data_IF_871489113024
#
_entry.id   IF_871489113024
#
_cell.length_a   1.000
_cell.length_b   1.000
_cell.length_c   1.000
_cell.angle_alpha   90.00
_cell.angle_beta   90.00
_cell.angle_gamma   90.00
#
_symmetry.space_group_name_H-M   'P 1'
#
loop_
_entity.id
_entity.type
_entity.pdbx_description
1 polymer ?
#
# COMPACT_ATOMS: atom_id res chain seq x y z
N UNK A 1 11.31 -51.98 15.67
CA UNK A 1 9.71 -51.13 14.96
C UNK A 1 10.24 -50.38 14.30
N UNK A 2 10.89 -50.52 13.02
CA UNK A 2 11.16 -49.19 12.39
C UNK A 2 10.05 -48.64 11.22
N UNK A 3 9.28 -49.26 10.79
CA UNK A 3 8.09 -49.68 10.37
C UNK A 3 6.66 -48.80 10.83
N UNK A 4 6.83 -48.75 11.98
CA UNK A 4 5.72 -47.80 12.99
C UNK A 4 5.89 -46.24 12.56
N UNK A 5 8.05 -46.00 12.82
CA UNK A 5 8.01 -44.62 12.88
C UNK A 5 7.98 -43.69 11.45
N UNK A 6 8.01 -44.72 10.51
CA UNK A 6 8.47 -44.20 9.20
C UNK A 6 6.61 -43.73 8.73
N UNK A 7 5.41 -44.15 9.28
CA UNK A 7 3.99 -43.99 9.15
C UNK A 7 4.00 -42.23 9.73
N UNK A 8 4.09 -42.37 10.90
CA UNK A 8 4.19 -40.90 11.25
C UNK A 8 4.66 -39.83 10.50
N UNK A 9 5.27 -39.63 9.92
CA UNK A 9 6.54 -39.20 8.86
C UNK A 9 5.21 -38.57 7.36
N UNK A 10 5.34 -40.08 7.01
CA UNK A 10 4.07 -40.28 6.16
C UNK A 10 2.73 -39.43 6.23
N UNK A 11 2.10 -39.19 7.30
CA UNK A 11 0.62 -38.94 7.96
C UNK A 11 1.34 -37.17 7.69
N UNK A 12 2.56 -37.10 8.10
CA UNK A 12 2.84 -35.22 8.17
C UNK A 12 2.80 -34.78 7.03
N UNK A 13 3.43 -35.24 6.00
CA UNK A 13 3.99 -34.86 4.33
C UNK A 13 2.27 -34.94 4.11
N UNK A 14 1.36 -35.73 4.07
CA UNK A 14 -0.04 -35.85 3.80
C UNK A 14 -0.67 -34.18 4.11
N UNK A 15 -1.13 -33.75 5.23
CA UNK A 15 -1.61 -32.73 6.39
C UNK A 15 -0.49 -31.64 5.96
N UNK A 16 0.42 -31.74 5.40
CA UNK A 16 1.33 -30.29 4.81
C UNK A 16 1.31 -29.92 3.57
N UNK A 17 0.73 -31.47 2.46
CA UNK A 17 -0.14 -30.88 0.95
C UNK A 17 -1.34 -30.26 1.47
N UNK A 18 -1.98 -30.56 2.11
CA UNK A 18 -3.89 -30.24 1.84
C UNK A 18 -3.30 -28.62 1.97
N UNK A 19 -2.60 -28.22 3.08
CA UNK A 19 -2.41 -26.71 3.38
C UNK A 19 -2.00 -25.85 2.34
N UNK A 20 -0.71 -26.48 1.36
CA UNK A 20 -0.15 -26.39 0.27
C UNK A 20 -0.88 -25.75 -1.09
N UNK A 21 -2.38 -26.51 -1.33
CA UNK A 21 -3.38 -27.08 -2.29
C UNK A 21 -4.40 -25.49 -1.92
N UNK A 22 -4.45 -25.53 -0.60
CA UNK A 22 -5.56 -24.73 0.27
C UNK A 22 -4.73 -23.25 -0.43
N UNK A 23 -3.57 -22.74 0.15
CA UNK A 23 -2.59 -21.85 -0.24
C UNK A 23 -2.80 -21.20 -2.06
N UNK A 24 -2.39 -22.38 -2.12
CA UNK A 24 -2.50 -22.27 -3.99
C UNK A 24 -3.69 -21.62 -4.50
N UNK A 25 -4.90 -22.32 -4.14
CA UNK A 25 -6.43 -21.82 -4.38
C UNK A 25 -6.28 -20.43 -4.13
N UNK A 26 -6.09 -20.24 -2.85
CA UNK A 26 -6.28 -19.02 -2.15
C UNK A 26 -5.56 -17.87 -3.17
N UNK A 27 -4.26 -17.88 -3.43
CA UNK A 27 -3.42 -17.38 -4.07
C UNK A 27 -4.04 -16.95 -4.90
N UNK A 28 -4.32 -18.11 -6.49
CA UNK A 28 -4.97 -18.07 -7.66
C UNK A 28 -5.90 -16.72 -7.54
N UNK A 29 -7.22 -17.22 -6.55
CA UNK A 29 -8.23 -16.41 -6.41
C UNK A 29 -8.18 -15.23 -6.03
N UNK A 30 -7.19 -14.57 -5.46
CA UNK A 30 -6.54 -13.24 -5.09
C UNK A 30 -5.78 -12.69 -6.27
N UNK A 31 -5.47 -13.26 -6.82
CA UNK A 31 -4.93 -12.53 -8.05
C UNK A 31 -5.75 -12.30 -9.35
N UNK A 32 -6.51 -13.18 -9.11
CA UNK A 32 -8.03 -13.06 -10.12
C UNK A 32 -8.77 -11.53 -9.53
N UNK A 33 -8.56 -11.38 -8.86
CA UNK A 33 -9.36 -10.47 -7.70
C UNK A 33 -9.09 -8.73 -7.61
N UNK A 34 -7.72 -9.26 -7.83
CA UNK A 34 -6.23 -8.20 -7.74
C UNK A 34 -6.37 -7.82 -9.00
N UNK A 35 -6.27 -7.84 -10.03
CA UNK A 35 -6.71 -7.71 -11.17
C UNK A 35 -8.32 -7.53 -11.78
N UNK A 36 -9.56 -7.99 -10.95
CA UNK A 36 -10.55 -7.42 -11.14
C UNK A 36 -10.23 -6.05 -10.41
N UNK A 37 -9.60 -5.90 -9.37
CA UNK A 37 -9.64 -4.24 -8.40
C UNK A 37 -8.81 -3.12 -9.11
N UNK A 38 -7.86 -3.25 -10.05
CA UNK A 38 -7.77 -2.43 -11.27
C UNK A 38 -8.69 -2.34 -12.09
N UNK A 39 -9.28 -2.93 -12.81
CA UNK A 39 -10.27 -2.81 -13.61
C UNK A 39 -11.40 -2.11 -12.98
N UNK A 40 -11.94 -2.82 -11.66
CA UNK A 40 -12.54 -1.62 -11.46
C UNK A 40 -12.61 0.03 -11.29
N UNK A 41 -11.41 -0.10 -10.73
CA UNK A 41 -10.63 1.44 -10.57
C UNK A 41 -10.46 2.15 -12.17
N UNK A 42 -9.84 1.75 -13.04
CA UNK A 42 -10.63 1.87 -14.38
C UNK A 42 -12.03 2.36 -15.23
N UNK A 43 -13.03 1.42 -14.75
CA UNK A 43 -14.03 1.48 -15.16
C UNK A 43 -15.18 2.29 -14.40
N UNK A 44 -14.94 2.58 -13.27
CA UNK A 44 -15.30 3.74 -12.70
C UNK A 44 -14.69 5.41 -13.04
N UNK A 45 -13.29 5.08 -13.53
CA UNK A 45 -12.95 6.18 -14.13
C UNK A 45 -13.94 6.14 -15.64
N UNK A 46 -13.68 5.63 -16.49
CA UNK A 46 -14.40 5.77 -17.72
C UNK A 46 -15.78 5.79 -17.63
N UNK A 47 -16.49 5.04 -17.06
CA UNK A 47 -18.15 5.14 -17.37
C UNK A 47 -18.90 5.29 -15.88
N UNK A 48 -18.02 5.51 -14.54
CA UNK A 48 -18.94 5.91 -13.44
C UNK A 48 -18.33 7.58 -13.50
N UNK A 49 -19.13 8.30 -12.45
CA UNK A 49 -18.89 9.92 -12.50
C UNK A 49 -17.06 10.11 -11.95
N UNK A 50 -15.99 9.77 -12.44
CA UNK A 50 -15.20 9.63 -11.48
C UNK A 50 -14.35 9.39 -10.64
N UNK A 51 -13.40 9.18 -9.75
CA UNK A 51 -13.22 8.59 -8.60
C UNK A 51 -13.41 10.29 -8.27
N UNK A 52 -14.31 10.45 -7.94
CA UNK A 52 -14.59 12.48 -7.12
C UNK A 52 -14.81 12.15 -5.71
N UNK A 53 -13.61 13.10 -5.51
CA UNK A 53 -13.50 13.17 -3.80
C UNK A 53 -14.93 13.61 -2.99
N UNK A 54 -15.28 12.98 -2.05
CA UNK A 54 -16.09 13.76 -1.53
C UNK A 54 -15.96 15.11 -0.67
N UNK A 55 -16.70 15.66 -0.35
CA UNK A 55 -16.58 16.90 0.10
C UNK A 55 -15.90 16.92 1.52
N UNK A 56 -15.37 15.45 2.43
CA UNK A 56 -14.36 15.51 2.94
C UNK A 56 -13.18 15.22 2.66
N UNK A 57 -12.82 14.08 1.50
CA UNK A 57 -11.87 13.29 1.11
C UNK A 57 -11.17 14.28 0.21
N UNK A 58 -9.90 14.44 0.51
CA UNK A 58 -8.61 14.72 -0.45
C UNK A 58 -8.18 14.06 -1.20
N UNK A 59 -7.78 13.85 -2.85
CA UNK A 59 -6.78 12.96 -3.58
C UNK A 59 -5.73 13.15 -3.11
N UNK A 60 -5.14 12.47 -2.21
CA UNK A 60 -3.86 12.92 -1.75
C UNK A 60 -3.04 12.11 -2.90
N UNK A 61 -2.41 12.62 -4.13
CA UNK A 61 -1.00 12.57 -4.41
C UNK A 61 -0.17 12.94 -3.96
N UNK A 62 0.94 11.55 -3.75
CA UNK A 62 2.22 11.50 -2.48
C UNK A 62 3.11 12.13 -3.91
N UNK A 63 3.18 13.58 -3.78
CA UNK A 63 4.62 14.21 -4.15
C UNK A 63 5.88 14.20 -2.97
N UNK A 64 6.68 13.41 -2.90
CA UNK A 64 7.08 13.73 -1.66
C UNK A 64 8.05 15.02 -2.07
N UNK A 65 7.64 15.94 -1.07
CA UNK A 65 8.04 17.05 -1.00
C UNK A 65 8.41 17.48 0.37
N UNK A 66 10.47 17.25 -0.32
CA UNK A 66 11.16 17.36 0.43
C UNK A 66 11.72 19.42 1.07
N UNK A 67 10.86 19.15 2.39
CA UNK A 67 10.68 20.42 2.77
C UNK A 67 11.65 21.29 2.82
N UNK A 68 12.23 22.07 2.07
CA UNK A 68 13.55 22.98 1.91
C UNK A 68 13.05 23.92 3.29
N UNK A 69 13.31 23.62 4.48
CA UNK A 69 13.77 24.77 5.60
C UNK A 69 14.95 25.52 5.35
N UNK A 70 14.58 26.72 5.13
CA UNK A 70 15.43 28.28 4.43
C UNK A 70 14.90 29.11 4.04
N UNK A 71 13.55 29.42 3.81
CA UNK A 71 12.73 30.29 3.20
C UNK A 71 12.26 31.53 4.62
N UNK A 72 12.22 30.57 5.57
CA UNK A 72 11.67 31.54 6.66
C UNK A 72 13.19 32.37 7.31
N UNK A 73 14.25 32.05 7.45
CA UNK A 73 15.54 33.01 7.62
C UNK A 73 16.05 33.93 7.20
N UNK A 74 15.43 34.39 5.57
CA UNK A 74 15.91 35.62 4.81
C UNK A 74 14.54 36.75 5.44
N UNK A 75 13.81 36.45 6.13
CA UNK A 75 12.73 37.53 6.43
C UNK A 75 13.02 38.19 7.19
N UNK A 76 13.25 37.40 8.51
CA UNK A 76 13.42 37.82 9.63
C UNK A 76 14.80 38.91 9.62
N UNK A 77 15.93 38.70 8.62
CA UNK A 77 17.11 39.78 8.97
C UNK A 77 16.41 41.26 8.26
N UNK A 78 15.59 41.12 7.01
CA UNK A 78 15.53 42.93 7.15
C UNK A 78 14.51 43.18 7.67
N UNK A 79 13.94 42.91 8.69
CA UNK A 79 13.61 43.54 9.99
C UNK A 79 14.09 43.98 10.38
N UNK A 80 15.60 42.93 11.37
CA UNK A 80 16.11 43.42 12.37
C UNK A 80 17.34 44.56 11.70
N UNK A 81 17.67 45.01 10.47
CA UNK A 81 18.26 45.72 10.09
C UNK A 81 17.70 46.91 9.74
N UNK A 82 16.07 47.43 9.40
CA UNK A 82 15.69 48.50 9.78
C UNK A 82 15.71 49.13 10.87
N UNK A 83 15.10 47.91 12.22
CA UNK A 83 15.35 48.97 13.34
C UNK A 83 16.33 49.61 13.72
N UNK A 84 17.72 49.11 13.38
CA UNK A 84 18.92 49.82 14.14
C UNK A 84 19.37 51.10 13.33
N UNK A 85 18.32 51.76 12.38
CA UNK A 85 19.00 52.74 11.59
C UNK A 85 18.02 54.12 11.88
N UNK A 86 17.35 53.92 13.13
CA UNK A 86 16.81 55.21 13.65
C UNK A 86 17.55 55.56 14.66
#
# INVERSE_FOLDING_TARGET
SIYLNLSSTASFYGAAGSIIVMLLWIYYSAAILYFGAEFTKFYAIKFGAGIVPSTFAVAVEQTEKVKKTGSDAEAHVGDTIQVLKQ
#
